data_IF_924238092966
#
_entry.id   IF_924238092966
#
_cell.length_a   1.000
_cell.length_b   1.000
_cell.length_c   1.000
_cell.angle_alpha   90.00
_cell.angle_beta   90.00
_cell.angle_gamma   90.00
#
_symmetry.space_group_name_H-M   'P 1'
#
loop_
_entity.id
_entity.type
_entity.pdbx_description
1 polymer ?
#
# COMPACT_ATOMS: atom_id res chain seq x y z
N UNK A 1 7.85 20.96 6.98
CA UNK A 1 6.44 19.63 6.29
C UNK A 1 7.25 18.59 7.17
N UNK A 2 6.34 17.97 7.34
CA UNK A 2 6.91 16.40 7.81
C UNK A 2 7.84 15.51 6.91
N UNK A 3 8.97 15.10 6.84
CA UNK A 3 9.96 14.28 6.45
C UNK A 3 9.66 13.46 6.36
N UNK A 4 9.36 11.94 6.03
CA UNK A 4 9.69 10.80 5.73
C UNK A 4 10.68 11.00 4.32
N UNK A 5 11.67 9.41 5.20
CA UNK A 5 12.66 8.59 4.32
C UNK A 5 12.35 6.67 4.43
N UNK A 6 11.68 5.58 3.42
CA UNK A 6 11.89 4.92 3.31
C UNK A 6 12.88 3.73 3.69
N UNK A 7 12.69 3.05 5.33
CA UNK A 7 13.76 2.54 5.32
C UNK A 7 14.46 1.40 4.77
N UNK A 8 14.38 1.44 3.52
CA UNK A 8 14.90 0.55 2.41
C UNK A 8 15.61 -0.30 2.83
N UNK A 9 17.10 -0.09 3.26
CA UNK A 9 17.99 -0.92 3.37
C UNK A 9 17.64 -2.02 4.67
N UNK A 10 16.88 -1.70 5.49
CA UNK A 10 16.01 -2.32 6.82
C UNK A 10 15.14 -3.22 6.39
N UNK A 11 14.47 -3.03 5.18
CA UNK A 11 13.42 -3.74 4.91
C UNK A 11 13.99 -4.83 3.93
N UNK A 12 14.78 -4.52 3.20
CA UNK A 12 15.58 -5.73 2.17
C UNK A 12 16.70 -6.37 3.09
N UNK A 13 17.05 -6.23 4.31
CA UNK A 13 17.80 -6.99 5.43
C UNK A 13 16.70 -8.16 6.19
N UNK A 14 15.86 -7.92 6.44
CA UNK A 14 15.12 -8.39 6.92
C UNK A 14 14.42 -9.16 5.53
N UNK A 15 13.85 -8.92 4.35
CA UNK A 15 13.49 -9.92 3.58
C UNK A 15 14.17 -11.03 3.33
N UNK A 16 15.79 -10.42 3.08
CA UNK A 16 16.75 -11.33 2.44
C UNK A 16 16.62 -12.41 3.94
N UNK A 17 16.90 -11.94 4.78
CA UNK A 17 16.87 -12.75 6.32
C UNK A 17 15.35 -13.72 6.44
N UNK A 18 14.43 -13.38 6.33
CA UNK A 18 13.46 -14.06 6.10
C UNK A 18 13.37 -15.15 5.03
N UNK A 19 14.25 -14.89 3.82
CA UNK A 19 13.65 -15.14 2.23
C UNK A 19 15.19 -16.74 3.13
N UNK A 20 16.20 -16.33 3.80
CA UNK A 20 16.92 -17.72 3.84
C UNK A 20 16.15 -18.79 4.87
N UNK A 21 14.98 -18.66 5.07
CA UNK A 21 14.78 -19.55 5.78
C UNK A 21 13.85 -20.40 4.51
N UNK A 22 14.49 -21.93 5.34
CA UNK A 22 13.99 -23.01 3.73
C UNK A 22 12.72 -23.15 3.47
N UNK A 23 11.64 -22.92 4.24
CA UNK A 23 10.43 -22.75 3.96
C UNK A 23 9.77 -21.69 2.91
N UNK A 24 10.37 -21.00 3.14
CA UNK A 24 9.73 -19.94 1.75
C UNK A 24 10.21 -20.27 0.58
N UNK A 25 11.41 -20.58 -0.03
CA UNK A 25 11.57 -20.52 -0.87
C UNK A 25 11.50 -22.27 -1.58
N UNK A 26 10.53 -23.12 -0.51
CA UNK A 26 10.04 -24.46 -1.06
C UNK A 26 8.49 -23.89 -1.72
N UNK A 27 7.45 -22.68 -1.32
CA UNK A 27 6.35 -22.05 -2.17
C UNK A 27 6.58 -22.07 -3.82
N UNK A 28 6.63 -22.89 -4.69
CA UNK A 28 6.27 -22.69 -5.64
C UNK A 28 5.45 -20.74 -6.44
N UNK A 29 4.63 -20.83 -5.76
CA UNK A 29 3.90 -19.66 -5.90
C UNK A 29 5.49 -18.18 -5.65
N UNK A 30 5.92 -18.31 -4.90
CA UNK A 30 6.85 -17.54 -4.56
C UNK A 30 8.73 -17.73 -5.41
N UNK A 31 8.58 -18.94 -5.64
CA UNK A 31 10.21 -19.05 -6.26
C UNK A 31 10.68 -17.85 -7.25
N UNK A 32 9.55 -17.32 -7.97
CA UNK A 32 10.58 -16.35 -8.86
C UNK A 32 10.68 -14.91 -8.52
N UNK A 33 10.51 -14.80 -7.13
CA UNK A 33 10.39 -13.51 -6.21
C UNK A 33 11.56 -13.27 -5.62
N UNK A 34 13.05 -12.51 -6.38
CA UNK A 34 13.99 -12.51 -6.07
C UNK A 34 14.26 -10.82 -4.98
N UNK A 35 15.38 -10.97 -4.57
CA UNK A 35 15.55 -9.47 -3.53
C UNK A 35 15.48 -8.45 -5.00
N UNK A 36 16.14 -8.19 -6.12
CA UNK A 36 16.18 -7.57 -7.05
C UNK A 36 14.57 -7.08 -7.24
N UNK A 37 13.91 -7.54 -7.75
CA UNK A 37 12.43 -7.32 -7.88
C UNK A 37 11.34 -6.90 -6.63
N UNK A 38 11.71 -7.45 -5.59
CA UNK A 38 11.94 -6.80 -4.39
C UNK A 38 12.43 -4.97 -3.81
N UNK A 39 13.29 -5.25 -4.25
CA UNK A 39 14.18 -3.72 -4.15
C UNK A 39 13.37 -2.94 -4.89
N UNK A 40 12.94 -3.59 -6.43
CA UNK A 40 12.32 -2.24 -7.43
C UNK A 40 11.16 -1.91 -6.63
N UNK A 41 10.51 -3.05 -6.69
CA UNK A 41 9.07 -2.43 -6.02
C UNK A 41 9.22 -1.67 -4.56
N UNK A 42 10.03 -1.79 -4.03
CA UNK A 42 10.30 -1.07 -2.86
C UNK A 42 10.95 0.53 -2.84
N UNK A 43 11.19 0.36 -3.71
CA UNK A 43 12.22 1.91 -4.48
C UNK A 43 10.92 2.26 -5.17
N UNK A 44 9.84 2.07 -5.73
CA UNK A 44 8.92 2.56 -6.51
C UNK A 44 7.61 2.95 -5.24
N UNK A 45 7.69 1.57 -4.65
CA UNK A 45 6.61 2.06 -3.30
C UNK A 45 7.14 3.26 -2.28
N UNK A 46 8.70 3.70 -2.41
CA UNK A 46 9.08 4.85 -1.38
C UNK A 46 8.91 5.88 -1.93
N UNK A 47 9.13 5.87 -3.55
CA UNK A 47 8.77 7.08 -4.39
C UNK A 47 7.01 7.68 -4.42
N UNK A 48 5.94 6.65 -4.42
CA UNK A 48 4.81 7.17 -4.72
C UNK A 48 4.60 7.79 -2.81
N UNK A 49 4.62 7.12 -2.00
CA UNK A 49 4.68 7.65 -0.25
C UNK A 49 5.49 8.69 -0.27
N UNK A 50 6.38 9.38 -0.53
CA UNK A 50 7.15 10.17 -0.23
C UNK A 50 6.78 11.43 -1.12
N UNK A 51 6.80 10.94 -2.18
CA UNK A 51 6.17 12.56 -3.43
C UNK A 51 4.38 12.57 -3.56
N UNK A 52 3.77 11.46 -3.32
CA UNK A 52 2.59 11.63 -3.34
C UNK A 52 2.08 11.68 -2.46
N UNK A 53 2.08 10.59 -1.50
CA UNK A 53 0.88 10.55 -0.36
C UNK A 53 1.54 11.36 0.65
N UNK A 54 2.61 11.42 1.22
CA UNK A 54 2.98 12.25 2.29
C UNK A 54 2.30 13.83 2.25
N UNK A 55 2.77 14.10 1.03
CA UNK A 55 1.81 16.00 1.20
C UNK A 55 0.31 15.69 1.25
N UNK A 56 -0.42 14.88 0.90
CA UNK A 56 -1.84 15.14 1.17
C UNK A 56 -1.78 14.45 2.75
N UNK A 57 -1.31 14.12 3.47
CA UNK A 57 -1.30 13.54 5.07
C UNK A 57 -2.02 15.21 5.64
N UNK A 58 -1.05 16.13 5.24
CA UNK A 58 -1.18 17.50 5.59
C UNK A 58 -2.79 18.20 4.92
N UNK A 59 -2.70 17.83 3.85
CA UNK A 59 -3.89 18.56 3.31
C UNK A 59 -4.76 18.11 3.78
N UNK A 60 -5.44 16.72 4.15
CA UNK A 60 -6.62 16.07 4.37
C UNK A 60 -6.10 16.47 6.00
N UNK A 61 -5.35 16.65 6.86
CA UNK A 61 -5.63 17.32 8.46
C UNK A 61 -6.35 18.15 8.02
N UNK A 62 -5.35 19.30 7.10
CA UNK A 62 -6.07 20.80 7.41
C UNK A 62 -7.84 20.96 6.81
N UNK A 63 -8.19 19.93 6.12
CA UNK A 63 -9.23 19.82 4.89
C UNK A 63 -10.12 18.81 4.98
N UNK A 64 -10.10 18.05 6.16
CA UNK A 64 -10.73 16.88 6.41
C UNK A 64 -12.47 16.89 5.44
N UNK A 65 -12.70 15.40 5.18
CA UNK A 65 -14.14 15.02 4.16
C UNK A 65 -15.13 15.63 4.74
N UNK A 66 -16.10 15.85 3.97
CA UNK A 66 -17.35 16.65 4.56
C UNK A 66 -18.14 15.63 3.67
N UNK A 67 -19.67 15.38 4.58
CA UNK A 67 -20.63 15.69 4.17
C UNK A 67 -21.58 16.55 3.75
N UNK A 68 -21.83 16.92 2.08
CA UNK A 68 -22.81 17.84 1.62
C UNK A 68 -23.58 17.59 0.90
N UNK A 69 -24.76 18.02 1.12
CA UNK A 69 -26.20 17.70 0.71
C UNK A 69 -25.84 15.87 0.42
N UNK A 70 -26.26 15.22 1.08
CA UNK A 70 -25.92 13.55 1.32
C UNK A 70 -24.98 13.27 0.55
N UNK A 71 -23.93 13.65 -0.26
CA UNK A 71 -22.64 13.39 -0.73
C UNK A 71 -20.78 13.85 0.16
N UNK A 72 -20.11 12.63 0.16
CA UNK A 72 -18.74 12.94 0.90
C UNK A 72 -18.13 13.15 -0.14
N UNK A 73 -17.54 14.42 0.60
CA UNK A 73 -16.49 15.29 -0.07
C UNK A 73 -14.94 14.65 0.26
N UNK A 74 -13.95 14.40 -0.39
CA UNK A 74 -12.71 13.49 0.11
C UNK A 74 -12.15 14.77 -0.13
N UNK A 75 -11.18 14.80 1.05
CA UNK A 75 -9.98 16.12 0.62
C UNK A 75 -9.13 16.59 -0.38
N UNK A 76 -8.69 17.05 -0.71
CA UNK A 76 -8.22 17.72 -1.93
C UNK A 76 -7.39 16.85 -2.25
N UNK A 77 -6.82 16.57 -3.08
CA UNK A 77 -5.70 15.66 -4.05
C UNK A 77 -5.98 13.81 -3.92
N UNK A 78 -6.74 13.83 -2.56
CA UNK A 78 -7.14 12.32 -2.53
C UNK A 78 -7.90 11.15 -3.80
N UNK A 79 -8.77 11.97 -4.23
CA UNK A 79 -9.14 11.29 -5.50
C UNK A 79 -8.04 10.72 -6.69
N UNK A 80 -7.15 11.74 -7.21
CA UNK A 80 -6.21 11.99 -7.91
C UNK A 80 -4.96 10.64 -7.72
N UNK A 81 -4.89 11.24 -6.37
CA UNK A 81 -4.06 10.01 -5.66
C UNK A 81 -4.65 8.41 -5.57
N UNK A 82 -5.76 8.42 -5.05
CA UNK A 82 -6.41 6.96 -4.96
C UNK A 82 -6.71 6.62 -6.55
N UNK A 83 -6.81 7.18 -7.38
CA UNK A 83 -6.82 6.84 -9.18
C UNK A 83 -5.57 6.20 -9.07
N UNK A 84 -4.55 7.06 -9.46
CA UNK A 84 -2.69 6.85 -9.90
C UNK A 84 -2.82 5.35 -8.47
N UNK A 85 -3.25 4.96 -7.88
CA UNK A 85 -3.09 4.07 -6.66
C UNK A 85 -3.58 2.68 -7.06
N UNK A 86 -4.85 2.72 -7.81
CA UNK A 86 -5.23 1.86 -8.48
C UNK A 86 -4.40 1.61 -9.51
N UNK A 87 -4.49 2.38 -10.67
CA UNK A 87 -3.77 2.64 -11.98
C UNK A 87 -2.24 1.72 -11.58
N UNK A 88 -1.61 1.91 -10.32
CA UNK A 88 0.15 1.77 -10.72
C UNK A 88 -0.11 0.01 -10.30
N UNK A 89 -1.48 -0.42 -9.86
CA UNK A 89 -1.42 -1.65 -8.88
C UNK A 89 -1.21 -1.68 -7.68
N UNK A 90 -1.27 -0.45 -7.03
CA UNK A 90 -0.57 -0.82 -5.52
C UNK A 90 -1.92 -1.52 -4.60
N UNK A 91 -3.24 -1.40 -4.46
CA UNK A 91 -4.01 -2.22 -3.87
C UNK A 91 -4.36 -3.42 -4.12
N UNK A 92 -3.91 -4.13 -5.12
CA UNK A 92 -3.92 -5.75 -5.62
C UNK A 92 -2.56 -6.02 -5.24
N UNK A 93 -1.41 -5.79 -4.93
CA UNK A 93 0.19 -6.17 -4.36
C UNK A 93 0.27 -7.40 -4.19
N UNK A 94 -0.14 -7.58 -3.34
CA UNK A 94 -0.77 -9.40 -2.85
C UNK A 94 -1.49 -10.54 -3.32
N UNK A 95 -2.74 -9.56 -4.11
CA UNK A 95 -3.58 -10.55 -4.69
C UNK A 95 -3.33 -11.32 -5.08
N UNK A 96 -3.91 -12.39 -5.84
CA UNK A 96 -4.22 -13.42 -6.61
C UNK A 96 -4.24 -13.34 -8.28
N UNK A 97 -2.94 -13.61 -8.75
CA UNK A 97 -3.47 -12.70 -10.01
C UNK A 97 -4.17 -13.46 -11.09
N UNK A 98 -5.00 -14.52 -10.18
CA UNK A 98 -6.10 -15.21 -11.28
C UNK A 98 -7.14 -14.02 -11.00
N UNK A 99 -7.15 -12.96 -10.27
CA UNK A 99 -7.83 -11.94 -9.96
C UNK A 99 -7.49 -10.51 -10.21
N UNK A 100 -6.71 -10.33 -10.91
CA UNK A 100 -6.04 -9.37 -11.42
C UNK A 100 -4.99 -8.82 -10.29
N UNK A 101 -4.60 -9.65 -9.41
CA UNK A 101 -3.56 -9.04 -8.48
C UNK A 101 -2.34 -9.42 -9.15
N UNK A 102 -0.99 -9.02 -8.19
CA UNK A 102 0.24 -8.93 -8.49
C UNK A 102 1.44 -10.34 -8.17
N UNK A 103 0.44 -11.29 -7.22
CA UNK A 103 0.82 -12.23 -6.37
C UNK A 103 1.89 -12.12 -5.70
N UNK A 104 2.51 -10.87 -5.69
CA UNK A 104 3.91 -10.62 -4.38
C UNK A 104 3.17 -11.24 -3.18
N UNK A 105 4.47 -11.58 -2.16
CA UNK A 105 4.57 -12.30 -0.63
C UNK A 105 3.43 -11.50 -0.08
N UNK A 106 2.78 -11.88 1.31
CA UNK A 106 2.35 -11.05 2.27
C UNK A 106 3.70 -10.08 2.88
N UNK A 107 4.58 -10.32 2.78
CA UNK A 107 5.62 -9.47 3.55
C UNK A 107 5.95 -8.65 2.66
N UNK A 108 6.05 -8.43 1.58
CA UNK A 108 6.30 -7.32 0.49
C UNK A 108 5.04 -6.18 0.83
N UNK A 109 3.92 -6.55 0.65
CA UNK A 109 2.88 -6.26 1.07
C UNK A 109 2.99 -5.32 2.24
N UNK A 110 3.77 -6.07 3.64
CA UNK A 110 3.45 -5.21 4.71
C UNK A 110 4.83 -4.44 5.20
N UNK A 111 5.62 -4.19 4.22
CA UNK A 111 6.80 -3.01 3.76
C UNK A 111 5.78 -2.04 3.43
N UNK A 112 5.30 -2.01 2.47
CA UNK A 112 4.58 -1.18 1.93
C UNK A 112 3.25 -0.95 2.68
N UNK A 113 2.57 -1.41 3.08
CA UNK A 113 1.61 -1.17 4.36
C UNK A 113 1.93 0.20 5.68
N UNK A 114 3.50 -0.59 5.78
CA UNK A 114 4.14 -0.04 6.97
C UNK A 114 4.50 1.33 6.11
N UNK A 115 5.57 2.10 4.94
CA UNK A 115 5.66 3.34 4.47
C UNK A 115 4.02 3.70 4.00
N UNK A 116 2.80 3.37 3.74
CA UNK A 116 1.99 4.06 3.70
C UNK A 116 1.04 3.88 4.60
N UNK A 117 1.14 3.70 6.32
CA UNK A 117 0.86 4.16 7.23
C UNK A 117 1.53 5.06 8.14
N UNK A 118 3.07 5.26 7.82
CA UNK A 118 3.92 6.05 8.21
C UNK A 118 3.54 7.65 7.30
N UNK A 119 3.48 7.77 6.26
CA UNK A 119 2.92 8.89 5.14
C UNK A 119 1.70 9.36 5.47
N UNK A 120 0.70 8.56 5.23
CA UNK A 120 -0.91 9.10 5.46
C UNK A 120 -1.39 7.88 5.66
N UNK A 121 -1.55 8.03 7.29
CA UNK A 121 -2.60 6.65 7.66
C UNK A 121 -4.49 6.66 7.00
N UNK A 122 -4.55 7.86 7.14
CA UNK A 122 -5.80 8.43 6.96
C UNK A 122 -6.18 7.98 5.15
N UNK A 123 -5.02 8.21 4.44
CA UNK A 123 -5.44 7.55 2.55
C UNK A 123 -5.30 6.03 3.19
N UNK A 124 -4.59 5.30 3.70
CA UNK A 124 -4.42 3.87 3.44
C UNK A 124 -6.38 3.38 3.91
N UNK A 125 -6.84 4.50 5.03
CA UNK A 125 -7.81 3.58 5.30
C UNK A 125 -8.89 3.80 4.14
N UNK A 126 -8.91 4.28 3.17
CA UNK A 126 -9.50 4.39 2.21
C UNK A 126 -9.48 2.97 1.16
N UNK A 127 -8.10 2.34 1.37
CA UNK A 127 -7.85 1.37 0.19
C UNK A 127 -7.85 -0.48 1.16
N UNK A 128 -7.67 -0.14 2.39
CA UNK A 128 -7.84 -1.04 3.32
C UNK A 128 -8.99 -1.93 4.11
N UNK A 129 -10.28 -0.86 4.60
CA UNK A 129 -11.22 -1.37 5.39
C UNK A 129 -11.98 -2.20 4.52
N UNK A 130 -12.37 -3.61 5.17
CA UNK A 130 -13.16 -4.09 4.73
C UNK A 130 -14.84 -3.64 4.73
N UNK A 131 -15.31 -2.98 5.69
CA UNK A 131 -16.10 -2.09 6.13
C UNK A 131 -16.34 -0.75 5.44
N UNK A 132 -15.63 -1.01 4.16
CA UNK A 132 -15.70 -0.42 2.86
C UNK A 132 -16.76 -1.25 1.67
N UNK A 133 -16.77 -2.78 2.01
CA UNK A 133 -17.35 -3.45 0.76
C UNK A 133 -18.27 -3.92 1.48
N UNK A 134 -19.34 -4.07 0.43
CA UNK A 134 -20.52 -4.90 0.45
C UNK A 134 -21.14 -5.78 1.35
N UNK A 135 -19.52 -6.60 1.22
CA UNK A 135 -19.33 -7.75 1.93
C UNK A 135 -19.66 -7.77 3.68
N UNK A 136 -20.11 -6.62 3.99
CA UNK A 136 -20.24 -6.65 5.78
C UNK A 136 -21.65 -6.39 5.52
N UNK A 137 -22.22 -5.74 4.57
CA UNK A 137 -23.63 -5.63 4.92
C UNK A 137 -24.69 -7.06 5.27
N UNK A 138 -23.51 -7.77 4.44
CA UNK A 138 -24.76 -9.34 3.85
C UNK A 138 -24.35 -10.22 5.32
N UNK A 139 -23.82 -9.68 6.65
CA UNK A 139 -23.99 -10.41 8.11
C UNK A 139 -25.21 -10.20 8.82
N UNK A 140 -25.77 -8.93 8.50
CA UNK A 140 -26.95 -8.70 9.10
C UNK A 140 -27.61 -8.78 8.91
#
# INVERSE_FOLDING_TARGET
MPSYTAPLDDMLFLFEKLRDNKNYNEIEKYNEVNLDLVKDILEEAAKINQNLLLPLALAGDENPAKLENGVVRTPPGYKEAYQKYIEDGWISLSCDPKYGGQGMPKTVSAFFDEMLSSTSLSFKLYSCLLYTSDAADELC
#
